data_IF_560406484900
#
_entry.id   IF_560406484900
#
_cell.length_a   1.000
_cell.length_b   1.000
_cell.length_c   1.000
_cell.angle_alpha   90.00
_cell.angle_beta   90.00
_cell.angle_gamma   90.00
#
_symmetry.space_group_name_H-M   'P 1'
#
loop_
_entity.id
_entity.type
_entity.pdbx_description
1 polymer ?
#
# COMPACT_ATOMS: atom_id res chain seq x y z
N UNK A 1 13.64 5.07 -3.25
CA UNK A 1 13.12 5.91 -2.21
C UNK A 1 11.43 5.63 -2.08
N UNK A 2 11.00 5.68 -0.83
CA UNK A 2 9.62 5.57 -0.62
C UNK A 2 9.06 6.98 -0.68
N UNK A 3 7.96 7.27 -1.17
CA UNK A 3 7.36 8.44 -1.14
C UNK A 3 5.62 8.79 -1.30
N UNK A 4 4.93 7.38 -1.10
CA UNK A 4 3.77 7.58 -0.82
C UNK A 4 3.59 6.54 0.57
N UNK A 5 2.68 7.31 1.30
CA UNK A 5 2.44 6.67 2.80
C UNK A 5 0.77 6.48 3.31
N UNK A 6 0.31 5.45 3.68
CA UNK A 6 -0.87 5.94 4.65
C UNK A 6 -0.46 5.97 6.04
N UNK A 7 -1.06 7.04 6.79
CA UNK A 7 -0.83 7.26 7.68
C UNK A 7 -2.19 6.77 8.72
N UNK A 8 -1.98 6.52 10.10
CA UNK A 8 -3.01 5.19 10.82
C UNK A 8 -2.65 6.31 12.25
N UNK A 9 -4.05 6.71 12.76
CA UNK A 9 -3.90 6.90 14.11
C UNK A 9 -4.03 5.36 15.18
N UNK A 10 -3.53 5.51 16.28
CA UNK A 10 -3.56 4.09 17.50
C UNK A 10 -4.55 3.64 17.25
N UNK A 11 -5.65 3.62 17.35
CA UNK A 11 -6.93 3.04 17.03
C UNK A 11 -6.85 2.45 16.53
N UNK A 12 -5.83 2.18 15.03
CA UNK A 12 -6.05 0.81 14.20
C UNK A 12 -4.50 0.13 14.69
N UNK A 13 -4.44 -1.18 14.17
CA UNK A 13 -3.95 -1.88 14.16
C UNK A 13 -3.27 -2.15 12.61
N UNK A 14 -2.42 -2.34 12.14
CA UNK A 14 -1.70 -2.67 10.66
C UNK A 14 -1.06 -4.22 10.82
N UNK A 15 -2.14 -4.70 10.04
CA UNK A 15 -1.75 -6.38 10.08
C UNK A 15 -1.53 -6.55 9.05
N UNK A 16 -1.06 -5.82 7.79
CA UNK A 16 -0.53 -6.53 6.53
C UNK A 16 -0.41 -5.19 6.14
N UNK A 17 1.10 -4.91 5.61
CA UNK A 17 1.38 -3.77 4.69
C UNK A 17 2.09 -4.77 3.33
N UNK A 18 1.83 -4.03 2.01
CA UNK A 18 2.18 -4.51 0.85
C UNK A 18 2.46 -3.28 0.02
N UNK A 19 3.37 -3.21 -1.10
CA UNK A 19 3.57 -2.74 -2.32
C UNK A 19 2.90 -3.46 -3.45
N UNK A 20 1.91 -3.38 -4.31
CA UNK A 20 1.37 -4.08 -5.22
C UNK A 20 2.09 -3.51 -6.81
N UNK A 21 2.70 -4.71 -7.29
CA UNK A 21 3.91 -4.47 -8.26
C UNK A 21 2.97 -5.29 -10.02
N UNK A 22 1.72 -5.35 -9.63
CA UNK A 22 1.17 -6.49 -10.80
C UNK A 22 1.22 -5.15 -11.96
N UNK A 23 1.30 -5.87 -13.33
CA UNK A 23 1.84 -5.21 -14.71
C UNK A 23 0.99 -5.96 -15.28
N UNK A 24 0.74 -5.90 -16.93
CA UNK A 24 0.49 -6.67 -17.81
C UNK A 24 1.72 -7.23 -18.27
N UNK A 25 2.69 -7.21 -18.44
CA UNK A 25 4.06 -7.52 -18.74
C UNK A 25 4.76 -6.01 -19.97
N UNK A 26 3.77 -5.36 -20.04
CA UNK A 26 4.39 -4.22 -21.01
C UNK A 26 4.19 -2.79 -20.03
N UNK A 27 3.03 -2.75 -19.23
CA UNK A 27 2.87 -1.37 -18.74
C UNK A 27 2.72 -2.02 -17.34
N UNK A 28 2.71 -1.43 -16.13
CA UNK A 28 2.37 -0.94 -15.30
C UNK A 28 1.10 -0.12 -15.14
N UNK A 29 0.03 -0.20 -14.23
CA UNK A 29 -1.13 1.01 -14.56
C UNK A 29 -1.08 2.18 -13.86
N UNK A 30 0.12 2.47 -13.40
CA UNK A 30 0.67 4.06 -13.41
C UNK A 30 2.03 3.98 -12.80
N UNK A 31 2.57 4.66 -12.96
CA UNK A 31 3.89 5.74 -12.76
C UNK A 31 4.18 5.60 -11.30
N UNK A 32 3.17 5.47 -10.18
CA UNK A 32 3.62 4.81 -9.10
C UNK A 32 2.96 3.42 -8.42
N UNK A 33 3.89 2.70 -7.77
CA UNK A 33 2.57 1.67 -7.30
C UNK A 33 1.65 1.71 -6.01
N UNK A 34 0.83 1.09 -6.16
CA UNK A 34 -0.19 1.33 -4.57
C UNK A 34 0.59 1.00 -3.56
N UNK A 35 0.02 1.41 -2.32
CA UNK A 35 0.61 1.18 -0.92
C UNK A 35 -0.71 0.82 -0.38
N UNK A 36 -0.80 -0.90 0.10
CA UNK A 36 -1.76 -1.35 0.39
C UNK A 36 -1.51 -1.81 2.09
N UNK A 37 -2.54 -1.99 2.29
CA UNK A 37 -2.65 -2.28 4.00
C UNK A 37 -4.12 -2.62 4.48
N UNK A 38 -3.68 -3.71 4.87
CA UNK A 38 -5.13 -4.07 5.91
C UNK A 38 -4.65 -3.21 7.57
N UNK A 39 -6.49 -2.72 7.87
CA UNK A 39 -6.68 -2.73 9.39
C UNK A 39 -7.37 -3.27 9.93
N UNK A 40 -7.53 -3.56 11.15
CA UNK A 40 -8.06 -3.74 12.20
C UNK A 40 -8.37 -2.81 13.14
N UNK A 41 -9.65 -2.25 13.51
CA UNK A 41 -10.18 -1.03 14.70
C UNK A 41 -9.78 -2.02 16.49
N UNK A 42 -9.14 -1.24 16.91
CA UNK A 42 -9.11 -1.79 18.47
C UNK A 42 -10.14 -2.03 18.96
#
# INVERSE_FOLDING_TARGET
>A
ERIDYIFVTHHFQVTKYAVLTDNNGLYYPSDHQPVFTNLILK
#
